data_IF_775814376095
#
_entry.id   IF_775814376095
#
_cell.length_a   1.000
_cell.length_b   1.000
_cell.length_c   1.000
_cell.angle_alpha   90.00
_cell.angle_beta   90.00
_cell.angle_gamma   90.00
#
_symmetry.space_group_name_H-M   'P 1'
#
loop_
_entity.id
_entity.type
_entity.pdbx_description
1 polymer ?
#
# COMPACT_ATOMS: atom_id res chain seq x y z
N UNK A 1 8.64 -8.97 -7.76
CA UNK A 1 7.61 -9.25 -6.64
C UNK A 1 8.74 -9.51 -5.22
N UNK A 2 7.75 -9.14 -4.31
CA UNK A 2 8.07 -8.87 -3.09
C UNK A 2 8.55 -10.11 -2.39
N UNK A 3 9.57 -9.97 -2.13
CA UNK A 3 10.84 -11.39 -1.70
C UNK A 3 10.90 -10.99 -0.39
N UNK A 4 10.81 -12.51 0.26
CA UNK A 4 11.21 -13.03 2.10
C UNK A 4 10.05 -13.83 2.04
N UNK A 5 9.61 -13.89 3.31
CA UNK A 5 8.62 -14.73 4.05
C UNK A 5 7.50 -14.67 3.49
N UNK A 6 6.94 -12.76 3.19
CA UNK A 6 6.02 -12.83 2.62
C UNK A 6 5.14 -13.56 1.05
N UNK A 7 6.80 -14.25 0.40
CA UNK A 7 6.15 -15.18 -0.78
C UNK A 7 6.24 -16.73 -0.63
N UNK A 8 6.92 -16.94 0.65
CA UNK A 8 6.29 -18.15 1.49
C UNK A 8 4.81 -17.96 1.44
N UNK A 9 4.51 -17.15 2.36
CA UNK A 9 2.96 -17.05 2.53
C UNK A 9 2.30 -17.11 1.62
N UNK A 10 2.49 -16.26 0.37
CA UNK A 10 1.93 -16.20 -0.44
C UNK A 10 1.49 -17.32 -0.95
N UNK A 11 2.53 -18.19 -1.64
CA UNK A 11 2.24 -19.33 -1.92
C UNK A 11 1.90 -20.45 -1.07
N UNK A 12 2.06 -20.55 0.10
CA UNK A 12 1.15 -21.71 1.06
C UNK A 12 -0.32 -21.33 0.83
N UNK A 13 -1.06 -19.80 0.88
CA UNK A 13 -2.21 -19.74 0.56
C UNK A 13 -2.71 -19.23 -0.71
N UNK A 14 -1.93 -19.80 -1.37
CA UNK A 14 -2.24 -19.65 -3.30
C UNK A 14 -2.92 -18.24 -3.33
N UNK A 15 -2.06 -16.99 -2.60
CA UNK A 15 -2.39 -15.34 -2.33
C UNK A 15 -1.73 -14.95 -3.82
N UNK A 16 -2.41 -14.09 -4.08
CA UNK A 16 -1.40 -12.80 -4.63
C UNK A 16 -0.55 -11.96 -4.08
N UNK A 17 0.90 -11.65 -4.34
CA UNK A 17 1.49 -10.76 -3.60
C UNK A 17 1.55 -9.62 -4.36
N UNK A 18 1.51 -8.54 -3.39
CA UNK A 18 1.55 -6.93 -4.47
C UNK A 18 2.65 -6.32 -3.22
N UNK A 19 3.55 -5.43 -3.82
CA UNK A 19 4.20 -4.45 -3.09
C UNK A 19 3.35 -3.38 -3.73
N UNK A 20 3.05 -1.86 -2.91
CA UNK A 20 3.26 -0.83 -3.50
C UNK A 20 4.06 0.13 -2.52
N UNK A 21 4.85 1.04 -3.73
CA UNK A 21 5.77 1.70 -3.41
C UNK A 21 4.91 3.14 -2.51
N UNK A 22 5.87 3.92 -1.67
CA UNK A 22 4.99 4.94 -0.63
C UNK A 22 5.31 5.98 -1.74
N UNK A 23 4.46 6.69 -2.24
CA UNK A 23 4.92 8.57 -1.97
C UNK A 23 5.81 8.85 -1.77
N UNK A 24 7.02 9.80 -3.00
CA UNK A 24 7.80 10.23 -2.39
C UNK A 24 9.33 9.31 -1.93
N UNK A 25 9.07 8.16 -2.21
CA UNK A 25 10.30 7.08 -1.92
C UNK A 25 10.42 6.17 -3.15
N UNK A 26 11.55 6.17 -3.20
CA UNK A 26 11.94 5.12 -4.53
C UNK A 26 11.83 6.23 -6.01
N UNK A 27 11.25 5.73 -6.91
CA UNK A 27 10.51 6.42 -8.28
C UNK A 27 9.35 7.07 -8.18
N UNK A 28 8.64 6.91 -7.31
CA UNK A 28 7.05 7.60 -7.80
C UNK A 28 7.24 8.92 -6.43
N UNK A 29 7.72 10.13 -6.92
CA UNK A 29 7.16 10.83 -6.48
C UNK A 29 6.20 11.86 -7.55
N UNK A 30 5.56 13.17 -7.03
CA UNK A 30 4.47 13.51 -7.70
C UNK A 30 4.61 14.14 -8.91
N UNK A 31 6.15 15.06 -8.98
CA UNK A 31 6.77 16.00 -9.63
C UNK A 31 7.87 15.68 -10.09
N UNK A 32 8.78 14.76 -9.39
CA UNK A 32 10.12 14.34 -9.48
C UNK A 32 10.98 15.40 -8.50
N UNK A 33 10.26 16.28 -7.76
CA UNK A 33 10.50 17.57 -7.34
C UNK A 33 10.44 16.99 -5.57
N UNK A 34 11.36 17.25 -4.50
CA UNK A 34 11.66 17.17 -3.45
C UNK A 34 11.85 18.53 -2.88
N UNK A 35 11.52 19.25 -3.51
CA UNK A 35 11.10 20.64 -2.54
C UNK A 35 10.31 20.90 -1.51
N UNK A 36 10.49 21.75 -0.49
CA UNK A 36 9.28 22.20 0.75
C UNK A 36 8.10 22.30 0.14
N UNK A 37 7.53 22.80 -1.03
CA UNK A 37 6.66 23.23 -1.38
C UNK A 37 5.52 21.78 -1.78
N UNK A 38 6.66 20.95 -2.43
CA UNK A 38 5.99 19.44 -2.57
C UNK A 38 5.73 18.46 -1.62
N UNK A 39 7.36 18.84 -0.78
CA UNK A 39 6.94 17.67 0.27
C UNK A 39 6.26 17.94 1.51
N UNK A 40 4.67 19.21 1.69
CA UNK A 40 3.71 19.39 2.70
C UNK A 40 2.46 18.23 1.95
N UNK A 41 2.55 17.75 0.78
CA UNK A 41 1.73 16.42 0.56
C UNK A 41 2.48 15.43 0.94
N UNK A 42 3.52 14.77 1.90
CA UNK A 42 4.04 13.83 2.16
C UNK A 42 3.50 13.54 3.60
N UNK A 43 2.13 13.00 3.30
CA UNK A 43 1.35 12.95 5.28
C UNK A 43 0.53 11.45 4.80
N UNK A 44 1.16 11.11 5.84
CA UNK A 44 0.56 9.87 6.58
C UNK A 44 -0.59 9.82 6.04
N UNK A 45 -1.75 10.52 7.26
CA UNK A 45 -3.18 10.96 7.50
C UNK A 45 -4.18 10.35 6.42
N UNK A 46 -3.87 11.51 5.67
CA UNK A 46 -4.94 11.84 4.24
C UNK A 46 -4.22 11.47 3.13
N UNK A 47 -3.25 11.54 3.16
CA UNK A 47 -2.34 10.98 1.50
C UNK A 47 -2.01 9.93 1.37
N UNK A 48 -1.52 9.27 2.37
CA UNK A 48 -0.67 8.05 2.41
C UNK A 48 -2.08 6.72 1.77
N UNK A 49 -2.49 7.26 3.11
CA UNK A 49 -3.84 6.38 3.60
C UNK A 49 -4.89 6.19 2.14
N UNK A 50 -5.24 7.47 1.63
CA UNK A 50 -5.58 7.50 0.46
C UNK A 50 -5.69 6.82 -0.74
N UNK A 51 -3.86 6.47 -0.99
CA UNK A 51 -3.30 5.92 -2.08
C UNK A 51 -3.35 4.14 -1.81
N UNK A 52 -3.57 4.01 -0.49
CA UNK A 52 -3.00 2.54 -0.21
C UNK A 52 -4.84 1.90 -0.32
N UNK A 53 -5.89 2.67 -0.23
CA UNK A 53 -7.49 2.88 -0.34
C UNK A 53 -7.62 2.62 -2.36
N UNK A 54 -6.98 3.68 -2.87
CA UNK A 54 -7.50 4.14 -4.41
C UNK A 54 -6.30 2.24 -5.67
N UNK A 55 -5.41 2.25 -4.57
CA UNK A 55 -4.80 1.06 -5.14
C UNK A 55 -5.20 -0.16 -4.68
N UNK A 56 -6.14 -0.53 -3.96
CA UNK A 56 -6.85 -1.80 -3.65
C UNK A 56 -7.61 -1.60 -4.40
N UNK A 57 -8.60 -0.29 -4.88
CA UNK A 57 -10.09 -0.50 -5.39
C UNK A 57 -9.41 -0.59 -6.55
N UNK A 58 -9.09 -0.04 -7.14
CA UNK A 58 -8.18 -0.02 -8.76
C UNK A 58 -7.60 -1.65 -9.04
N UNK A 59 -7.07 -2.01 -8.29
CA UNK A 59 -6.35 -3.73 -7.96
C UNK A 59 -7.31 -4.72 -8.50
N UNK A 60 -8.41 -4.33 -7.29
CA UNK A 60 -9.57 -5.62 -7.15
C UNK A 60 -10.49 -5.27 -8.74
N UNK A 61 -11.18 -3.82 -8.98
CA UNK A 61 -11.91 -3.62 -10.18
C UNK A 61 -10.99 -4.07 -11.23
N UNK A 62 -9.47 -3.87 -11.70
CA UNK A 62 -9.10 -4.20 -12.79
C UNK A 62 -8.40 -5.56 -12.79
N UNK A 63 -8.37 -6.63 -11.72
CA UNK A 63 -8.12 -7.37 -11.42
C UNK A 63 -9.66 -8.93 -11.58
N UNK A 64 -10.60 -8.04 -11.30
CA UNK A 64 -11.51 -9.11 -10.95
C UNK A 64 -11.76 -9.42 -9.49
N UNK A 65 -10.88 -9.52 -8.86
CA UNK A 65 -10.62 -10.25 -7.42
C UNK A 65 -11.80 -10.09 -6.61
N UNK A 66 -12.85 -9.53 -6.27
CA UNK A 66 -14.22 -8.86 -6.19
C UNK A 66 -14.97 -10.51 -5.24
N UNK A 67 -14.30 -10.28 -3.65
CA UNK A 67 -14.34 -11.56 -2.84
C UNK A 67 -13.54 -11.90 -1.88
N UNK A 68 -11.96 -11.54 -2.98
CA UNK A 68 -10.69 -11.90 -2.13
C UNK A 68 -10.62 -11.18 -0.69
N UNK A 69 -10.05 -11.66 0.15
CA UNK A 69 -10.14 -10.49 1.67
C UNK A 69 -8.39 -9.92 0.78
N UNK A 70 -7.93 -8.87 1.64
CA UNK A 70 -6.65 -8.28 1.55
C UNK A 70 -5.66 -8.73 3.17
N UNK A 71 -4.78 -8.67 2.89
CA UNK A 71 -4.35 -8.84 3.99
C UNK A 71 -2.88 -7.67 3.74
N UNK A 72 -2.98 -6.59 4.64
CA UNK A 72 -1.99 -5.37 4.76
C UNK A 72 -0.86 -6.43 5.57
N UNK A 73 0.44 -6.10 5.05
CA UNK A 73 1.81 -6.63 5.67
C UNK A 73 2.88 -5.64 5.78
N UNK A 74 3.17 -5.17 6.73
CA UNK A 74 4.83 -4.07 6.72
C UNK A 74 4.94 -4.39 8.22
N UNK A 75 6.54 -3.78 7.92
CA UNK A 75 7.00 -3.67 9.47
C UNK A 75 7.76 -2.31 9.64
N UNK A 76 8.02 -1.94 10.72
CA UNK A 76 7.84 -0.51 11.45
C UNK A 76 6.93 0.47 11.00
N UNK A 77 7.08 1.47 10.01
CA UNK A 77 6.40 2.65 9.64
C UNK A 77 4.96 2.19 8.53
N UNK A 78 6.09 1.21 7.92
CA UNK A 78 5.00 0.63 6.85
C UNK A 78 3.86 -0.04 7.36
N UNK A 79 4.04 -0.74 8.45
CA UNK A 79 3.80 -1.48 9.53
C UNK A 79 2.52 -0.94 10.13
N UNK A 80 2.77 0.57 10.98
CA UNK A 80 1.78 1.26 11.54
C UNK A 80 0.48 2.13 10.57
N UNK A 81 1.21 1.90 8.93
CA UNK A 81 0.42 2.41 8.16
C UNK A 81 -0.47 1.12 7.68
N UNK A 82 0.12 -0.05 8.14
CA UNK A 82 -0.69 -1.34 7.52
C UNK A 82 -2.16 -1.21 8.42
N UNK A 83 -1.64 -1.13 9.76
CA UNK A 83 -2.57 -1.04 10.78
C UNK A 83 -4.00 -0.16 10.64
N UNK A 84 -3.27 0.72 10.09
CA UNK A 84 -3.98 2.09 10.13
C UNK A 84 -5.00 1.69 8.62
N UNK A 85 -4.49 1.73 7.99
CA UNK A 85 -5.16 1.43 6.39
C UNK A 85 -6.42 0.70 6.87
N UNK A 86 -5.95 -0.69 7.54
CA UNK A 86 -6.60 -1.87 7.45
C UNK A 86 -8.13 -1.64 8.42
N UNK A 87 -7.58 -0.83 9.46
CA UNK A 87 -9.05 -0.26 10.39
C UNK A 87 -9.39 0.62 10.08
N UNK A 88 -8.91 1.60 9.27
CA UNK A 88 -9.78 2.89 8.30
C UNK A 88 -10.82 2.39 7.17
N UNK A 89 -10.90 0.84 6.91
CA UNK A 89 -11.68 0.22 6.03
C UNK A 89 -12.78 -0.58 6.74
N UNK A 90 -12.53 -1.03 7.89
CA UNK A 90 -13.62 -1.52 8.47
C UNK A 90 -14.00 -0.84 10.01
N UNK A 91 -14.44 0.27 9.73
CA UNK A 91 -14.77 1.36 11.20
C UNK A 91 -16.09 0.57 12.07
#
# INVERSE_FOLDING_TARGET
MPKGYVDVLAKQHKAKAVASEHRFYGQITPKNDLSTETLRFLTLWNQALADVNHFIHHFTTELTTKGSPWIAVGTSYPGALSLRGFVSRNP
#
